data_IF_065224369320
#
_entry.id   IF_065224369320
#
_cell.length_a   1.000
_cell.length_b   1.000
_cell.length_c   1.000
_cell.angle_alpha   90.00
_cell.angle_beta   90.00
_cell.angle_gamma   90.00
#
_symmetry.space_group_name_H-M   'P 1'
#
loop_
_entity.id
_entity.type
_entity.pdbx_description
1 polymer ?
#
# COMPACT_ATOMS: atom_id res chain seq x y z
N UNK A 1 -1.76 -36.35 -10.94
CA UNK A 1 -2.93 -34.64 -10.16
C UNK A 1 -2.47 -34.99 -8.89
N UNK A 2 -1.66 -34.34 -8.56
CA UNK A 2 -0.67 -34.37 -7.20
C UNK A 2 -1.86 -33.23 -6.07
N UNK A 3 -2.95 -34.07 -5.13
CA UNK A 3 -3.78 -33.32 -4.36
C UNK A 3 -3.17 -31.55 -3.62
N UNK A 4 -4.07 -31.03 -4.18
CA UNK A 4 -4.62 -30.19 -2.62
C UNK A 4 -4.31 -29.81 -1.42
N UNK A 5 -3.72 -30.72 -1.07
CA UNK A 5 -3.07 -30.82 0.68
C UNK A 5 -2.29 -29.60 1.39
N UNK A 6 -2.09 -28.78 0.62
CA UNK A 6 -0.66 -27.43 0.99
C UNK A 6 -1.38 -25.97 0.92
N UNK A 7 -2.62 -26.21 0.48
CA UNK A 7 -3.34 -24.67 0.01
C UNK A 7 -3.91 -24.62 1.46
N UNK A 8 -3.80 -23.27 2.11
CA UNK A 8 -4.47 -23.16 3.63
C UNK A 8 -5.40 -21.72 3.35
N UNK A 9 -6.47 -21.71 3.53
CA UNK A 9 -7.35 -20.08 3.59
C UNK A 9 -7.60 -19.62 4.81
N UNK A 10 -6.84 -17.81 4.57
CA UNK A 10 -6.78 -17.75 5.29
C UNK A 10 -8.55 -16.93 5.97
N UNK A 11 -8.82 -17.49 7.46
CA UNK A 11 -10.45 -17.30 7.43
C UNK A 11 -10.65 -15.61 8.13
N UNK A 12 -10.94 -14.58 6.58
CA UNK A 12 -11.42 -13.38 6.48
C UNK A 12 -12.21 -13.41 5.28
N UNK A 13 -13.18 -12.52 5.34
CA UNK A 13 -14.19 -12.37 4.72
C UNK A 13 -13.80 -12.01 3.34
N UNK A 14 -14.08 -12.10 2.25
CA UNK A 14 -13.77 -11.77 0.68
C UNK A 14 -14.09 -10.40 0.77
N UNK A 15 -14.96 -9.92 1.28
CA UNK A 15 -15.81 -8.19 1.59
C UNK A 15 -14.38 -7.66 2.02
N UNK A 16 -13.87 -8.17 3.13
CA UNK A 16 -12.51 -7.39 3.67
C UNK A 16 -11.62 -8.14 3.65
N UNK A 17 -11.10 -8.49 2.61
CA UNK A 17 -9.96 -9.06 1.67
C UNK A 17 -9.86 -9.80 0.25
N UNK A 18 -9.19 -8.87 -0.83
CA UNK A 18 -9.55 -9.00 -1.75
C UNK A 18 -8.15 -8.96 -2.29
N UNK A 19 -7.64 -10.01 -2.71
CA UNK A 19 -6.02 -10.32 -2.86
C UNK A 19 -5.50 -9.39 -4.31
N UNK A 20 -6.66 -9.58 -5.19
CA UNK A 20 -6.11 -8.73 -6.65
C UNK A 20 -6.22 -7.32 -6.69
N UNK A 21 -6.99 -6.83 -5.67
CA UNK A 21 -7.29 -5.53 -5.50
C UNK A 21 -6.49 -4.98 -4.37
N UNK A 22 -6.21 -5.80 -3.77
CA UNK A 22 -4.44 -4.89 -2.63
C UNK A 22 -3.16 -5.39 -3.49
N UNK A 23 -3.32 -6.10 -4.06
CA UNK A 23 -1.44 -6.24 -4.82
C UNK A 23 -1.68 -5.58 -5.97
N UNK A 24 -2.69 -5.47 -6.29
CA UNK A 24 -2.67 -4.13 -8.30
C UNK A 24 -3.05 -2.99 -7.65
N UNK A 25 -3.26 -2.20 -6.54
CA UNK A 25 -3.34 -1.22 -6.02
C UNK A 25 -2.32 -0.14 -5.82
N UNK A 26 -0.87 -0.31 -6.69
CA UNK A 26 0.52 0.31 -6.84
C UNK A 26 1.32 0.62 -5.01
N UNK A 27 0.60 -0.17 -4.06
CA UNK A 27 1.35 -0.14 -2.81
C UNK A 27 2.40 -1.24 -3.22
N UNK A 28 2.11 -2.23 -3.70
CA UNK A 28 3.66 -3.32 -3.72
C UNK A 28 3.86 -3.81 -4.84
N UNK A 29 5.06 -3.59 -5.34
CA UNK A 29 5.80 -3.84 -6.61
C UNK A 29 6.54 -5.18 -6.70
N UNK A 30 6.12 -6.04 -5.86
CA UNK A 30 7.41 -7.28 -5.24
C UNK A 30 6.42 -8.71 -6.39
N UNK A 31 4.74 -8.45 -6.19
CA UNK A 31 4.37 -9.46 -6.39
C UNK A 31 3.94 -9.86 -7.47
N UNK A 32 4.22 -10.96 -8.20
CA UNK A 32 4.33 -11.58 -9.91
C UNK A 32 3.02 -12.44 -9.72
N UNK A 33 2.07 -12.52 -10.70
CA UNK A 33 1.47 -13.01 -11.29
C UNK A 33 1.82 -14.44 -11.90
N UNK A 34 1.10 -15.34 -11.76
CA UNK A 34 2.03 -16.23 -12.58
C UNK A 34 0.41 -17.02 -13.28
N UNK A 35 -0.18 -16.39 -14.48
CA UNK A 35 -1.09 -16.86 -14.80
C UNK A 35 -1.41 -18.32 -15.11
N UNK A 36 -0.64 -18.95 -15.23
CA UNK A 36 -0.72 -19.99 -15.59
C UNK A 36 -1.39 -21.28 -14.66
N UNK A 37 -0.51 -20.58 -13.30
CA UNK A 37 -0.99 -21.15 -12.00
C UNK A 37 -1.90 -20.40 -11.01
N UNK A 38 -2.51 -19.84 -11.95
CA UNK A 38 -3.65 -18.45 -11.47
C UNK A 38 -3.09 -18.15 -9.88
N UNK A 39 -1.87 -17.62 -9.45
CA UNK A 39 -0.86 -17.55 -8.22
C UNK A 39 -0.15 -16.48 -8.50
N UNK A 40 -0.13 -15.61 -7.12
CA UNK A 40 0.48 -14.91 -6.67
C UNK A 40 1.53 -14.72 -6.17
N UNK A 41 3.20 -14.37 -6.24
CA UNK A 41 4.45 -15.22 -5.59
C UNK A 41 4.95 -13.61 -5.46
N UNK A 42 5.05 -13.65 -4.06
CA UNK A 42 6.43 -12.85 -4.14
C UNK A 42 7.07 -13.14 -1.86
N UNK A 43 7.68 -12.35 -1.97
CA UNK A 43 8.87 -12.48 -0.44
C UNK A 43 8.14 -11.50 0.78
N UNK A 44 8.50 -11.85 1.46
CA UNK A 44 7.56 -10.87 2.89
C UNK A 44 8.72 -11.83 3.87
N UNK A 45 9.76 -10.85 4.65
CA UNK A 45 10.92 -10.99 5.78
C UNK A 45 11.48 -12.39 5.03
N UNK A 46 11.83 -12.38 4.22
CA UNK A 46 12.84 -13.44 3.56
C UNK A 46 12.31 -14.53 2.96
N UNK A 47 10.63 -15.05 3.24
CA UNK A 47 10.39 -15.78 2.66
C UNK A 47 9.26 -15.67 1.43
N UNK A 48 9.62 -17.04 0.36
CA UNK A 48 8.54 -16.87 -0.60
C UNK A 48 7.60 -17.35 0.06
N UNK A 49 6.41 -16.71 -0.52
CA UNK A 49 4.89 -16.92 -0.34
C UNK A 49 4.09 -17.42 -1.92
N UNK A 50 3.28 -18.08 -1.65
CA UNK A 50 2.53 -18.52 -2.94
C UNK A 50 0.95 -18.23 -2.41
N UNK A 51 0.07 -16.94 -3.18
CA UNK A 51 -1.25 -16.83 -2.96
C UNK A 51 -1.80 -17.09 -3.60
N UNK A 52 -2.73 -17.13 -3.22
CA UNK A 52 -4.24 -17.20 -5.11
C UNK A 52 -5.89 -16.67 -3.95
N UNK A 53 -6.27 -16.70 -5.20
CA UNK A 53 -7.57 -16.07 -4.76
C UNK A 53 -8.53 -16.37 -6.17
N UNK A 54 -9.83 -17.95 -5.76
CA UNK A 54 -10.05 -18.29 -6.72
C UNK A 54 -11.25 -18.02 -7.63
N UNK A 55 -11.88 -16.74 -7.05
CA UNK A 55 -13.05 -15.75 -7.25
C UNK A 55 -12.84 -14.99 -6.26
N UNK A 56 -13.48 -13.86 -6.10
CA UNK A 56 -13.64 -12.37 -5.65
C UNK A 56 -14.62 -12.87 -4.45
N UNK A 57 -15.16 -13.76 -4.55
CA UNK A 57 -16.46 -14.05 -3.09
C UNK A 57 -15.95 -15.49 -2.73
N UNK A 58 -14.56 -16.19 -2.89
CA UNK A 58 -13.60 -17.21 -1.95
C UNK A 58 -12.34 -16.29 -1.26
N UNK A 59 -12.20 -17.28 -0.15
CA UNK A 59 -11.10 -16.44 0.68
C UNK A 59 -10.21 -16.58 0.34
N UNK A 60 -8.69 -15.62 0.24
CA UNK A 60 -7.67 -15.83 0.20
C UNK A 60 -6.72 -17.17 0.69
N UNK A 61 -6.22 -18.14 -0.23
CA UNK A 61 -5.87 -19.14 0.19
C UNK A 61 -3.92 -18.80 0.36
N UNK A 62 -3.16 -19.44 1.01
CA UNK A 62 -1.90 -19.33 1.09
C UNK A 62 -1.30 -20.94 0.72
N UNK A 63 -0.13 -20.84 0.40
CA UNK A 63 0.54 -22.05 0.11
C UNK A 63 1.46 -22.38 1.57
N UNK A 64 1.79 -23.59 1.72
CA UNK A 64 2.68 -24.06 3.15
C UNK A 64 2.89 -25.49 2.61
N UNK A 65 4.15 -25.60 2.81
CA UNK A 65 4.51 -27.37 2.76
C UNK A 65 4.67 -27.40 3.98
N UNK A 66 4.27 -28.45 4.95
CA UNK A 66 4.50 -28.92 6.30
C UNK A 66 5.56 -29.45 6.01
N UNK A 67 7.30 -28.85 6.28
CA UNK A 67 8.10 -29.69 6.73
C UNK A 67 8.85 -29.52 8.30
N UNK A 68 7.93 -28.64 9.36
CA UNK A 68 8.29 -28.13 10.29
C UNK A 68 8.06 -28.84 11.23
N UNK A 69 6.91 -29.79 11.71
CA UNK A 69 6.60 -30.13 13.17
C UNK A 69 5.75 -29.22 13.63
N UNK A 70 4.93 -27.98 13.14
CA UNK A 70 4.10 -27.07 13.56
C UNK A 70 2.50 -27.52 13.43
N UNK A 71 2.06 -27.23 14.76
CA UNK A 71 0.40 -27.03 14.58
C UNK A 71 0.25 -26.25 14.04
N UNK A 72 -0.57 -26.67 13.17
CA UNK A 72 -1.55 -25.53 12.32
C UNK A 72 -3.46 -25.21 13.02
N UNK A 73 -3.25 -24.27 13.60
CA UNK A 73 -4.35 -23.16 14.11
C UNK A 73 -4.04 -21.95 13.43
N UNK A 74 -3.35 -21.41 13.21
CA UNK A 74 -3.30 -19.82 12.97
C UNK A 74 -2.57 -18.84 11.48
N UNK A 75 -2.97 -18.27 10.83
CA UNK A 75 -2.36 -17.67 9.48
C UNK A 75 -0.65 -17.27 10.29
N UNK A 76 0.11 -17.14 9.09
CA UNK A 76 1.15 -17.18 9.80
C UNK A 76 1.53 -15.76 9.71
N UNK A 77 2.64 -15.87 11.11
CA UNK A 77 2.68 -14.32 11.54
C UNK A 77 2.94 -12.97 10.11
N UNK A 78 4.01 -13.37 9.43
CA UNK A 78 4.40 -12.70 8.36
C UNK A 78 2.93 -12.45 7.69
N UNK A 79 2.40 -12.84 6.94
CA UNK A 79 0.79 -12.99 6.26
C UNK A 79 -0.27 -12.02 7.01
N UNK A 80 -0.31 -12.28 8.15
CA UNK A 80 -0.99 -11.49 9.44
C UNK A 80 -0.80 -10.30 9.18
N UNK A 81 0.65 -9.77 9.67
CA UNK A 81 1.12 -8.55 9.77
C UNK A 81 0.83 -8.02 8.55
N UNK A 82 2.04 -8.18 7.15
CA UNK A 82 1.94 -7.60 5.98
C UNK A 82 0.70 -7.52 5.17
N UNK A 83 -0.23 -7.85 5.97
CA UNK A 83 -1.56 -7.71 5.32
C UNK A 83 -2.65 -7.15 6.14
N UNK A 84 -2.31 -7.23 7.41
CA UNK A 84 -3.01 -6.29 8.57
C UNK A 84 -4.56 -6.99 9.02
N UNK A 85 -3.99 -8.51 8.82
CA UNK A 85 -5.76 -9.22 9.32
C UNK A 85 -6.24 -9.36 10.45
N UNK A 86 -5.69 -8.55 11.14
CA UNK A 86 -6.34 -7.97 12.67
C UNK A 86 -7.39 -6.86 12.44
N UNK A 87 -7.30 -6.22 11.27
CA UNK A 87 -7.94 -4.74 11.12
C UNK A 87 -9.41 -5.28 10.76
N UNK A 88 -10.21 -4.41 11.38
CA UNK A 88 -11.98 -5.17 10.22
C UNK A 88 -12.08 -3.91 9.34
N UNK A 89 -12.04 -4.09 7.63
CA UNK A 89 -11.82 -3.24 7.09
C UNK A 89 -13.65 -2.66 6.49
N UNK A 90 -14.67 -3.61 6.99
CA UNK A 90 -15.92 -3.63 6.75
C UNK A 90 -16.32 -2.36 7.85
N UNK A 91 -15.58 -2.42 9.21
CA UNK A 91 -16.02 -1.77 10.03
C UNK A 91 -15.36 -0.12 9.61
N UNK A 92 -14.03 -0.10 9.16
CA UNK A 92 -13.54 1.07 8.63
C UNK A 92 -14.18 2.11 7.13
N UNK A 93 -14.47 0.48 6.93
CA UNK A 93 -15.73 1.55 5.58
C UNK A 93 -16.57 1.94 5.95
N UNK A 94 -17.77 1.39 6.57
CA UNK A 94 -18.83 2.04 7.66
C UNK A 94 -18.61 3.24 8.28
N UNK A 95 -17.28 3.43 8.55
CA UNK A 95 -17.06 4.75 9.48
C UNK A 95 -16.53 6.00 8.77
N UNK A 96 -15.92 5.96 7.38
CA UNK A 96 -15.70 6.82 6.13
C UNK A 96 -16.81 6.82 5.53
N UNK A 97 -17.88 5.93 5.16
CA UNK A 97 -19.27 6.27 4.69
C UNK A 97 -19.96 6.92 5.52
N UNK A 98 -20.20 7.19 6.77
CA UNK A 98 -20.52 8.08 7.46
C UNK A 98 -20.21 9.49 7.30
N UNK A 99 -19.04 10.14 6.81
CA UNK A 99 -18.55 11.01 6.48
C UNK A 99 -18.49 11.50 5.20
N UNK A 100 -18.17 10.20 4.47
CA UNK A 100 -18.13 11.15 2.92
C UNK A 100 -19.01 10.16 1.89
N UNK A 101 -20.22 10.98 1.70
CA UNK A 101 -20.85 10.26 0.52
C UNK A 101 -20.25 9.46 -0.35
N UNK A 102 -19.14 9.71 -1.20
CA UNK A 102 -18.62 9.13 -2.43
C UNK A 102 -18.55 7.86 -1.46
N UNK A 103 -18.21 7.13 -0.81
CA UNK A 103 -17.66 5.89 0.45
C UNK A 103 -19.26 5.50 0.36
N UNK A 104 -20.09 6.14 0.93
CA UNK A 104 -21.45 5.53 0.99
C UNK A 104 -22.10 5.08 -0.27
N UNK A 105 -21.91 5.79 -1.24
CA UNK A 105 -22.78 5.22 -2.69
C UNK A 105 -22.21 4.07 -3.45
N UNK A 106 -20.96 4.17 -2.90
CA UNK A 106 -20.08 3.06 -3.09
C UNK A 106 -19.87 1.98 -2.81
N UNK A 107 -20.09 1.60 -1.25
CA UNK A 107 -19.79 0.83 -0.75
C UNK A 107 -21.40 -0.07 0.11
N UNK A 108 -22.42 1.02 -0.25
CA UNK A 108 -23.87 0.28 -0.16
C UNK A 108 -24.26 -0.85 -1.06
N UNK A 109 -24.99 -1.57 0.20
CA UNK A 109 -25.26 -2.87 -0.31
C UNK A 109 -26.00 -3.13 -1.94
N UNK A 110 -26.36 -2.58 -2.46
CA UNK A 110 -26.58 -2.14 -4.06
C UNK A 110 -25.51 -2.61 -4.81
N UNK A 111 -24.21 -1.78 -4.98
CA UNK A 111 -23.24 -1.54 -5.68
C UNK A 111 -22.16 -3.15 -5.52
N UNK A 112 -22.59 -3.70 -6.25
CA UNK A 112 -22.03 -5.24 -5.90
C UNK A 112 -20.42 -5.71 -6.57
N UNK A 113 -20.07 -4.96 -7.62
CA UNK A 113 -19.04 -4.26 -8.50
C UNK A 113 -18.03 -3.58 -8.01
N UNK A 114 -17.55 -3.28 -6.85
CA UNK A 114 -16.58 -2.18 -6.50
C UNK A 114 -15.21 -3.04 -6.65
N UNK A 115 -14.19 -2.64 -7.35
CA UNK A 115 -13.00 -3.31 -7.59
C UNK A 115 -11.60 -2.74 -6.95
N UNK A 116 -12.65 -1.95 -5.20
CA UNK A 116 -11.74 -1.92 -4.21
C UNK A 116 -12.40 -2.69 -3.00
N UNK A 117 -13.72 -3.36 -3.21
CA UNK A 117 -13.72 -4.00 -1.91
C UNK A 117 -13.26 -4.94 -1.45
N UNK A 118 -12.61 -5.23 -0.13
CA UNK A 118 -11.64 -5.74 0.21
C UNK A 118 -9.89 -5.25 0.23
N UNK A 119 -10.10 -3.95 -0.55
CA UNK A 119 -8.76 -3.46 -0.82
C UNK A 119 -7.66 -3.69 0.87
N UNK A 120 -6.74 -4.07 0.93
CA UNK A 120 -6.09 -3.94 2.33
C UNK A 120 -4.92 -3.27 1.84
N UNK A 121 -4.54 -2.12 3.30
CA UNK A 121 -3.05 -1.40 3.34
C UNK A 121 -2.00 -2.35 3.80
N UNK A 122 -1.31 -2.45 3.14
CA UNK A 122 -0.12 -3.22 3.46
C UNK A 122 0.78 -2.58 4.68
N UNK A 123 1.28 -3.36 5.28
CA UNK A 123 2.35 -3.16 6.23
C UNK A 123 3.95 -3.65 5.47
N UNK A 124 4.16 -3.32 4.62
CA UNK A 124 5.83 -3.25 3.94
C UNK A 124 6.95 -3.35 4.90
N UNK A 125 7.88 -3.81 4.46
CA UNK A 125 9.11 -3.64 5.07
C UNK A 125 9.88 -2.12 4.82
N UNK A 126 10.06 -1.55 5.41
CA UNK A 126 10.52 -0.36 5.07
C UNK A 126 11.90 0.17 4.26
N UNK A 127 13.05 -0.82 4.48
CA UNK A 127 13.91 -0.64 3.67
C UNK A 127 13.45 -0.99 1.65
N UNK A 128 12.63 -1.79 2.18
CA UNK A 128 12.23 -2.18 0.46
C UNK A 128 11.55 -1.03 -0.33
N UNK A 129 10.54 -0.65 1.03
CA UNK A 129 9.30 0.07 0.40
C UNK A 129 10.44 1.47 0.04
N UNK A 130 11.55 1.93 0.97
CA UNK A 130 11.93 3.30 0.59
C UNK A 130 12.90 2.91 -0.67
N UNK A 131 13.51 1.69 -1.01
CA UNK A 131 14.08 1.85 -2.59
C UNK A 131 12.95 1.65 -3.33
N UNK A 132 11.94 1.18 -3.50
CA UNK A 132 10.87 0.73 -4.17
C UNK A 132 10.31 2.19 -4.57
N UNK A 133 9.97 3.10 -3.76
CA UNK A 133 9.92 4.53 -4.24
C UNK A 133 11.01 5.42 -4.94
N UNK A 134 11.96 5.03 -4.16
CA UNK A 134 13.29 6.26 -5.00
C UNK A 134 12.99 5.35 -6.42
N UNK A 135 13.20 4.10 -6.51
CA UNK A 135 13.23 3.62 -8.11
C UNK A 135 12.13 4.16 -9.30
N UNK A 136 10.94 4.12 -8.18
CA UNK A 136 9.70 4.50 -9.25
C UNK A 136 9.63 6.11 -9.13
N UNK A 137 10.19 6.88 -8.57
CA UNK A 137 10.25 9.02 -8.11
C UNK A 137 10.60 9.25 -9.74
N UNK A 138 10.93 8.19 -10.81
CA UNK A 138 10.85 8.82 -12.91
C UNK A 138 10.44 7.61 -13.30
N UNK A 139 9.57 6.88 -13.62
CA UNK A 139 9.32 5.25 -14.12
C UNK A 139 7.41 5.27 -13.98
N UNK A 140 7.52 4.93 -15.15
CA UNK A 140 5.78 4.64 -15.33
C UNK A 140 5.83 3.07 -14.64
N UNK A 141 4.01 2.84 -14.66
CA UNK A 141 4.16 1.30 -13.88
C UNK A 141 4.38 1.06 -14.52
N UNK A 142 4.92 0.72 -15.87
CA UNK A 142 4.72 -0.47 -17.04
C UNK A 142 6.38 -0.65 -16.93
N UNK A 143 7.03 0.48 -16.30
CA UNK A 143 8.56 0.37 -16.41
C UNK A 143 9.41 -0.69 -15.15
N UNK A 144 9.04 -0.80 -13.95
CA UNK A 144 9.84 -0.76 -12.91
C UNK A 144 10.39 -2.31 -12.95
N UNK A 145 10.22 -3.50 -13.52
CA UNK A 145 10.00 -4.70 -13.77
C UNK A 145 11.47 -4.70 -14.89
N UNK A 146 11.65 -3.66 -15.69
CA UNK A 146 13.43 -3.55 -16.37
C UNK A 146 14.07 -2.83 -15.99
N UNK A 147 14.02 -2.08 -14.40
CA UNK A 147 14.80 -1.44 -13.86
C UNK A 147 16.28 -2.34 -13.06
N UNK A 148 16.07 -3.65 -13.00
CA UNK A 148 16.49 -4.37 -12.10
C UNK A 148 17.82 -4.82 -12.62
N UNK A 149 17.91 -5.20 -13.93
CA UNK A 149 19.01 -5.23 -14.75
C UNK A 149 20.22 -4.00 -14.66
N UNK A 150 19.19 -2.74 -14.61
CA UNK A 150 20.24 -1.42 -15.21
C UNK A 150 20.81 -1.09 -13.69
N UNK A 151 20.61 -1.92 -12.50
CA UNK A 151 20.73 -1.71 -11.45
C UNK A 151 22.30 -1.05 -11.17
N UNK A 152 23.48 -1.29 -11.83
CA UNK A 152 24.61 -1.06 -11.67
C UNK A 152 25.11 0.17 -12.77
N UNK A 153 24.55 0.39 -13.87
CA UNK A 153 24.88 1.47 -14.62
C UNK A 153 24.45 3.09 -14.38
N UNK A 154 23.08 2.77 -13.99
CA UNK A 154 22.28 4.33 -14.14
C UNK A 154 22.38 4.60 -12.40
N UNK A 155 22.22 4.14 -11.43
CA UNK A 155 21.68 4.40 -10.34
C UNK A 155 22.07 5.27 -9.30
N UNK A 156 22.67 6.47 -9.69
CA UNK A 156 22.83 7.91 -9.04
C UNK A 156 22.34 7.89 -7.52
N UNK A 157 21.21 8.21 -7.94
CA UNK A 157 20.25 8.34 -6.42
C UNK A 157 20.00 7.07 -5.95
N UNK A 158 19.94 6.10 -6.00
CA UNK A 158 19.71 4.92 -5.10
C UNK A 158 20.46 4.79 -4.49
N UNK A 159 21.85 4.83 -4.92
CA UNK A 159 23.49 4.47 -4.44
C UNK A 159 23.75 5.39 -3.19
N UNK A 160 23.64 6.94 -3.66
CA UNK A 160 23.53 7.61 -2.55
C UNK A 160 22.66 7.57 -1.46
N UNK A 161 21.50 7.14 -1.60
CA UNK A 161 20.41 7.04 -0.53
C UNK A 161 20.89 6.11 -0.17
N UNK A 162 21.49 4.71 -0.66
CA UNK A 162 21.61 3.09 0.63
C UNK A 162 23.06 3.81 1.16
N UNK A 163 23.89 4.61 1.00
CA UNK A 163 24.84 4.57 1.31
C UNK A 163 24.83 6.06 2.57
N UNK A 164 24.21 6.75 2.60
CA UNK A 164 23.79 7.44 3.60
C UNK A 164 22.94 6.90 4.05
N UNK A 165 22.19 6.07 4.08
CA UNK A 165 21.15 5.43 5.05
C UNK A 165 22.01 4.20 5.97
N UNK A 166 22.79 3.85 5.18
CA UNK A 166 23.96 2.61 6.24
C UNK A 166 25.03 4.00 6.77
N UNK A 167 25.22 4.78 6.67
CA UNK A 167 26.16 5.85 6.95
C UNK A 167 25.20 6.62 7.91
N UNK A 168 23.79 6.34 8.66
CA UNK A 168 22.75 7.07 9.02
C UNK A 168 22.02 6.15 10.55
N UNK A 169 22.59 4.86 10.38
CA UNK A 169 21.86 4.07 11.20
C UNK A 169 21.46 2.82 10.47
N UNK A 170 21.57 2.63 9.30
CA UNK A 170 20.90 1.82 8.14
C UNK A 170 19.45 1.51 8.40
N UNK A 171 19.13 -0.13 8.29
CA UNK A 171 17.85 -1.05 8.41
C UNK A 171 16.94 -0.69 9.71
N UNK A 172 18.18 -0.96 10.94
CA UNK A 172 17.64 -0.84 12.39
C UNK A 172 17.34 0.60 12.27
N UNK A 173 17.65 1.91 11.91
CA UNK A 173 16.97 2.90 11.77
C UNK A 173 15.64 3.16 11.08
N UNK A 174 15.33 2.30 10.31
CA UNK A 174 14.05 2.28 9.22
C UNK A 174 13.17 1.68 10.23
N UNK A 175 13.84 0.80 11.06
CA UNK A 175 12.48 -0.12 11.72
C UNK A 175 12.18 0.71 13.07
N UNK A 176 12.94 1.94 13.53
CA UNK A 176 13.10 2.57 14.63
C UNK A 176 11.39 3.55 14.10
N UNK A 177 11.65 4.18 13.31
CA UNK A 177 10.62 5.17 12.91
C UNK A 177 9.29 4.26 13.09
N UNK A 178 9.02 3.48 12.71
CA UNK A 178 7.49 2.81 13.50
C UNK A 178 7.37 3.04 14.44
N UNK A 179 7.83 3.34 15.26
CA UNK A 179 7.65 3.69 16.95
C UNK A 179 7.52 5.76 17.07
N UNK A 180 8.01 5.94 16.30
CA UNK A 180 8.58 7.51 16.55
C UNK A 180 7.15 8.34 15.42
N UNK A 181 6.78 9.48 16.07
CA UNK A 181 5.98 9.97 15.34
C UNK A 181 5.81 10.33 14.07
N UNK A 182 5.00 11.12 12.99
CA UNK A 182 5.11 11.07 11.54
C UNK A 182 5.61 12.13 11.61
N UNK A 183 5.89 13.42 12.04
CA UNK A 183 6.79 14.47 12.39
C UNK A 183 8.00 13.70 11.91
N UNK A 184 8.80 13.24 13.12
CA UNK A 184 10.14 12.71 13.41
C UNK A 184 10.35 11.95 12.00
N UNK A 185 9.77 11.11 12.03
CA UNK A 185 9.87 9.86 10.63
C UNK A 185 10.21 10.76 9.40
N UNK A 186 9.33 11.53 9.36
CA UNK A 186 8.99 12.33 7.62
C UNK A 186 10.67 13.52 7.97
N UNK A 187 10.72 13.58 9.03
CA UNK A 187 11.58 15.03 9.08
C UNK A 187 13.17 14.03 9.23
N UNK A 188 13.25 12.63 9.19
CA UNK A 188 14.52 11.63 8.88
C UNK A 188 14.43 11.26 6.96
N UNK A 189 13.27 10.62 7.09
CA UNK A 189 13.08 10.66 5.31
C UNK A 189 13.60 11.81 4.60
N UNK A 190 13.21 12.76 4.81
CA UNK A 190 13.77 13.91 3.84
C UNK A 190 14.99 14.00 3.89
N UNK A 191 16.00 13.72 4.72
CA UNK A 191 17.22 13.77 4.47
C UNK A 191 17.78 12.63 3.27
N UNK A 192 17.10 11.68 3.27
CA UNK A 192 17.48 10.44 1.84
C UNK A 192 17.61 11.25 0.51
N UNK A 193 19.02 11.23 0.07
CA UNK A 193 18.94 11.68 -1.52
C UNK A 193 17.59 10.91 -2.19
N UNK A 194 16.82 11.80 -2.85
CA UNK A 194 15.95 10.96 -3.96
C UNK A 194 14.58 10.97 -3.02
N UNK A 195 14.09 11.63 -1.95
CA UNK A 195 13.39 11.13 -0.83
C UNK A 195 12.57 12.49 -0.80
N UNK A 196 11.56 12.71 -1.88
CA UNK A 196 10.73 14.02 -1.27
C UNK A 196 9.37 14.01 -0.69
N UNK A 197 8.97 14.97 -0.39
CA UNK A 197 7.69 14.84 0.80
C UNK A 197 6.20 13.67 0.64
N UNK A 198 5.72 13.69 -0.62
CA UNK A 198 5.08 12.43 -1.02
C UNK A 198 5.81 11.40 -1.12
N UNK A 199 6.41 11.19 -1.04
CA UNK A 199 7.48 9.62 -1.30
C UNK A 199 7.44 9.30 0.11
N UNK A 200 8.09 10.24 1.17
CA UNK A 200 8.20 10.22 3.14
C UNK A 200 7.13 9.64 3.35
N UNK A 201 5.70 10.39 2.54
CA UNK A 201 4.47 10.15 3.21
C UNK A 201 3.84 8.48 2.82
N UNK A 202 4.21 8.70 1.81
CA UNK A 202 3.96 6.95 1.10
C UNK A 202 5.07 6.18 1.71
N UNK A 203 5.66 6.24 2.05
CA UNK A 203 7.14 5.21 2.85
C UNK A 203 6.54 5.37 4.37
N UNK A 204 5.90 6.66 4.97
CA UNK A 204 5.16 6.40 6.32
C UNK A 204 4.22 5.60 6.59
N UNK A 205 3.26 5.54 5.55
CA UNK A 205 1.78 5.38 5.67
C UNK A 205 1.77 3.72 5.39
N UNK A 206 2.42 3.14 4.46
CA UNK A 206 2.85 2.03 3.78
C UNK A 206 4.06 0.82 4.41
N UNK A 207 5.08 1.59 5.05
CA UNK A 207 5.54 0.40 6.21
C UNK A 207 6.21 1.34 7.46
N UNK A 208 6.13 2.47 7.95
CA UNK A 208 5.95 3.03 9.11
C UNK A 208 4.93 3.17 9.82
N UNK A 209 4.00 2.52 9.93
CA UNK A 209 2.35 2.59 10.78
C UNK A 209 1.72 4.13 11.00
N UNK A 210 2.21 4.74 10.24
CA UNK A 210 1.23 6.09 10.14
C UNK A 210 0.52 6.28 9.16
N UNK A 211 -0.61 5.38 9.88
CA UNK A 211 -2.20 4.98 8.68
C UNK A 211 -2.86 5.96 8.58
N UNK A 212 -2.73 7.31 9.43
CA UNK A 212 -3.92 8.59 9.66
C UNK A 212 -3.16 9.24 8.10
N UNK A 213 -1.53 9.06 7.97
CA UNK A 213 -0.91 9.92 6.86
C UNK A 213 -1.44 9.80 5.41
N UNK A 214 -1.87 10.81 4.91
CA UNK A 214 -2.39 10.74 3.49
C UNK A 214 -1.09 11.64 2.27
N UNK A 215 -0.52 10.84 1.71
CA UNK A 215 0.30 11.66 0.83
C UNK A 215 -0.52 12.17 -0.48
N UNK A 216 0.37 13.49 -0.54
CA UNK A 216 -0.48 14.96 -1.78
C UNK A 216 0.09 13.98 -2.67
N UNK A 217 -0.47 13.42 -3.78
CA UNK A 217 -0.13 13.49 -5.66
C UNK A 217 -1.20 14.44 -6.05
N UNK A 218 -1.13 14.38 -7.29
CA UNK A 218 -1.86 15.14 -8.25
C UNK A 218 -3.32 14.31 -8.57
N UNK A 219 -3.48 13.54 -7.67
CA UNK A 219 -5.30 12.71 -7.64
C UNK A 219 -5.21 13.55 -6.19
N UNK A 220 -4.74 13.24 -5.36
CA UNK A 220 -5.36 13.47 -3.86
C UNK A 220 -5.51 15.03 -4.08
N UNK A 221 -4.75 15.83 -4.62
CA UNK A 221 -4.93 17.31 -4.89
C UNK A 221 -6.39 17.57 -5.55
N UNK A 222 -6.24 16.96 -6.36
CA UNK A 222 -8.36 16.92 -6.83
C UNK A 222 -9.74 16.80 -6.18
N UNK A 223 -8.62 15.19 -5.56
CA UNK A 223 -9.81 15.04 -4.35
C UNK A 223 -9.94 16.41 -3.40
N UNK A 224 -8.63 16.92 -2.79
CA UNK A 224 -8.83 17.60 -1.64
C UNK A 224 -9.54 19.16 -2.51
N UNK A 225 -9.63 19.68 -3.46
CA UNK A 225 -10.06 20.60 -4.18
C UNK A 225 -12.06 20.12 -4.39
N UNK A 226 -12.31 19.12 -4.27
CA UNK A 226 -13.57 18.29 -4.76
C UNK A 226 -14.12 18.62 -3.42
N UNK A 227 -13.70 17.85 -2.03
CA UNK A 227 -13.65 18.37 -0.80
C UNK A 227 -13.60 20.08 -0.21
N UNK A 228 -13.37 20.77 -1.22
CA UNK A 228 -13.79 22.55 -0.60
C UNK A 228 -12.09 22.88 0.14
N UNK A 229 -11.07 22.02 -0.15
CA UNK A 229 -9.94 22.06 0.97
C UNK A 229 -9.36 23.64 0.80
N UNK A 230 -9.14 24.58 1.11
CA UNK A 230 -9.10 26.02 0.27
C UNK A 230 -7.49 26.18 -0.42
N UNK A 231 -6.66 25.19 0.41
CA UNK A 231 -5.10 25.33 -0.20
C UNK A 231 -5.35 24.57 -1.37
N UNK A 232 -6.30 23.41 -1.75
CA UNK A 232 -5.96 22.56 -2.73
C UNK A 232 -6.79 23.77 -4.31
N UNK A 233 -7.11 25.15 -3.76
CA UNK A 233 -7.28 25.75 -5.13
C UNK A 233 -6.31 26.25 -5.68
N UNK A 234 -5.62 26.52 -5.19
CA UNK A 234 -3.68 26.80 -6.21
C UNK A 234 -3.17 26.24 -6.72
N UNK A 235 -2.80 26.64 -8.26
CA UNK A 235 -2.37 25.53 -9.25
C UNK A 235 -0.64 24.60 -8.77
N UNK A 236 -0.32 25.49 -7.89
CA UNK A 236 0.73 24.39 -7.61
C UNK A 236 0.98 24.13 -6.06
N UNK A 237 1.48 23.69 -5.80
CA UNK A 237 1.57 23.05 -4.23
C UNK A 237 2.87 23.14 -3.50
N UNK A 238 2.91 24.10 -2.84
CA UNK A 238 3.95 24.27 -1.65
C UNK A 238 4.27 23.54 -0.86
N UNK A 239 4.88 23.44 -0.20
CA UNK A 239 5.41 22.80 1.11
C UNK A 239 4.37 22.70 2.35
N UNK A 240 3.97 24.00 2.29
CA UNK A 240 3.11 24.01 3.25
C UNK A 240 1.73 23.93 3.11
N UNK A 241 0.97 24.18 1.65
CA UNK A 241 -0.21 23.73 1.29
C UNK A 241 -0.04 22.23 1.59
N UNK A 242 0.66 21.06 1.08
CA UNK A 242 0.88 20.40 0.71
C UNK A 242 0.90 19.84 2.59
N UNK A 243 1.00 20.24 3.24
CA UNK A 243 1.02 20.18 4.91
C UNK A 243 -0.65 19.98 5.41
N UNK A 244 -0.93 21.06 4.48
CA UNK A 244 -2.27 21.44 5.25
C UNK A 244 -3.54 20.78 4.77
N UNK A 245 -3.60 20.47 3.61
CA UNK A 245 -4.18 19.59 2.61
C UNK A 245 -4.22 18.16 3.03
N UNK A 246 -2.81 17.32 3.26
CA UNK A 246 -2.89 16.55 4.23
C UNK A 246 -3.85 16.02 5.28
N UNK A 247 -3.28 17.50 6.16
CA UNK A 247 -3.88 17.20 7.60
C UNK A 247 -5.58 17.64 7.44
N UNK A 248 -5.97 18.35 6.57
CA UNK A 248 -7.60 18.56 6.29
C UNK A 248 -8.15 17.33 5.56
N UNK A 249 -7.07 16.35 5.15
CA UNK A 249 -7.84 14.90 4.90
C UNK A 249 -7.77 13.80 5.70
N UNK A 250 -6.74 14.26 6.28
CA UNK A 250 -6.38 13.10 7.48
C UNK A 250 -7.44 13.22 8.48
N UNK A 251 -8.12 14.91 8.88
CA UNK A 251 -9.35 15.05 9.87
C UNK A 251 -10.26 14.39 9.50
N UNK A 252 -10.37 14.57 8.25
CA UNK A 252 -11.42 13.98 7.35
C UNK A 252 -12.02 12.67 8.10
N UNK A 253 -11.08 12.19 7.63
CA UNK A 253 -11.42 10.58 7.50
C UNK A 253 -11.08 9.90 8.49
N UNK A 254 -10.19 10.10 9.74
CA UNK A 254 -9.67 10.07 10.72
C UNK A 254 -8.27 9.45 11.10
N UNK A 255 -8.28 8.38 11.96
CA UNK A 255 -7.33 7.39 12.48
C UNK A 255 -6.35 6.61 11.23
N UNK A 256 -7.36 6.16 10.42
CA UNK A 256 -7.27 5.56 9.19
C UNK A 256 -7.38 5.83 7.65
N UNK A 257 -7.15 7.45 7.63
CA UNK A 257 -7.45 8.28 6.16
C UNK A 257 -6.36 8.26 5.16
N UNK A 258 -4.92 7.46 5.70
CA UNK A 258 -3.93 7.20 4.78
C UNK A 258 -4.85 5.68 4.04
N UNK A 259 -5.75 4.25 4.78
CA UNK A 259 -6.21 3.45 4.35
C UNK A 259 -7.00 3.90 3.31
N UNK A 260 -8.24 4.98 4.05
CA UNK A 260 -9.20 5.54 2.78
C UNK A 260 -8.72 6.28 1.52
N UNK A 261 -7.59 6.60 1.79
CA UNK A 261 -6.89 7.19 0.75
C UNK A 261 -6.62 6.01 -0.35
N UNK A 262 -5.99 4.53 0.36
CA UNK A 262 -5.72 3.66 -0.93
C UNK A 262 -6.55 2.75 -1.35
N UNK A 263 -8.03 2.69 -0.83
CA UNK A 263 -9.39 2.51 -0.88
C UNK A 263 -9.96 3.34 -2.20
N UNK A 264 -9.81 4.68 -1.62
CA UNK A 264 -10.37 5.36 -2.92
C UNK A 264 -9.57 5.85 -4.60
N UNK A 265 -8.08 5.72 -3.95
CA UNK A 265 -7.21 5.63 -4.75
C UNK A 265 -7.51 4.59 -6.17
N UNK A 266 -7.33 3.28 -5.98
CA UNK A 266 -7.57 2.68 -6.32
C UNK A 266 -7.74 2.56 -8.31
N UNK A 267 -9.41 3.42 -7.29
CA UNK A 267 -10.56 3.70 -8.14
C UNK A 267 -10.91 4.68 -9.07
N UNK A 268 -9.85 5.65 -8.77
CA UNK A 268 -9.56 6.74 -9.50
C UNK A 268 -8.56 6.76 -10.72
N UNK A 269 -7.85 5.30 -10.93
CA UNK A 269 -6.69 5.20 -11.90
C UNK A 269 -7.87 4.21 -12.92
N UNK A 270 -8.97 2.87 -12.48
CA UNK A 270 -9.79 2.75 -13.13
C UNK A 270 -10.69 3.93 -13.86
N UNK A 271 -11.15 4.47 -13.68
CA UNK A 271 -12.13 5.34 -14.26
C UNK A 271 -11.64 6.70 -15.23
N UNK A 272 -10.50 6.98 -14.68
CA UNK A 272 -9.83 8.37 -15.60
C UNK A 272 -9.33 7.26 -17.04
N UNK A 273 -8.96 5.71 -17.02
CA UNK A 273 -8.13 5.14 -18.04
C UNK A 273 -9.75 4.85 -19.20
N UNK A 274 -11.45 4.96 -18.76
CA UNK A 274 -12.42 4.01 -18.96
C UNK A 274 -12.91 5.92 -19.58
N UNK A 275 -12.52 6.72 -19.55
CA UNK A 275 -13.07 8.45 -20.04
C UNK A 275 -12.18 8.72 -20.78
N UNK A 276 -11.20 8.04 -21.41
CA UNK A 276 -10.08 8.42 -22.32
C UNK A 276 -9.88 7.31 -23.09
N UNK A 277 -10.77 6.44 -23.72
CA UNK A 277 -10.84 5.93 -25.28
C UNK A 277 -12.15 6.14 -25.51
#
# INVERSE_FOLDING_TARGET
>A
MRQVKNWHSIPVDPQDFNLFSTLNSGQAFRWIFNSTLNEWHGVINGHLWRLRQMKDSNPVEYYFEKNLGIKLNDVPFDLRDYFRLDMNLSDLVKEWSLKDEWFENRFSKNCQMDTARGLRLLRQDPEETLFSFITSANNNLTRITKLLCKLCSEYGNPLLAANWLLNNGGRSRLLELRSMSHFEAQAFLLQIPGVGKKVADCICLMSLDKLNVVPIDVHMHRVAREKGIPEASCKNMTTKSYDIISKSLSDFWGNYSGWAQTVGFHLLHTILYNLFM
#
